data_IF_776874964900
#
_entry.id   IF_776874964900
#
_cell.length_a   1.000
_cell.length_b   1.000
_cell.length_c   1.000
_cell.angle_alpha   90.00
_cell.angle_beta   90.00
_cell.angle_gamma   90.00
#
_symmetry.space_group_name_H-M   'P 1'
#
loop_
_entity.id
_entity.type
_entity.pdbx_description
1 polymer ?
#
# COMPACT_ATOMS: atom_id res chain seq x y z
N UNK A 1 -6.70 -7.29 7.97
CA UNK A 1 -7.97 -7.01 6.39
C UNK A 1 -8.23 -8.54 6.59
N UNK A 2 -9.70 -8.18 5.66
CA UNK A 2 -11.10 -9.55 6.66
C UNK A 2 -10.66 -10.48 5.41
N UNK A 3 -9.78 -11.61 5.46
CA UNK A 3 -10.04 -12.53 4.44
C UNK A 3 -11.19 -13.23 3.94
N UNK A 4 -12.08 -13.18 4.90
CA UNK A 4 -14.07 -13.67 3.85
C UNK A 4 -14.23 -12.72 2.91
N UNK A 5 -13.86 -11.52 3.12
CA UNK A 5 -14.09 -10.52 2.18
C UNK A 5 -12.90 -10.66 0.55
N UNK A 6 -11.59 -10.74 0.87
CA UNK A 6 -11.02 -11.39 -0.28
C UNK A 6 -11.22 -12.42 -0.83
N UNK A 7 -11.37 -13.52 -0.06
CA UNK A 7 -11.84 -14.97 -0.42
C UNK A 7 -12.99 -14.47 -1.24
N UNK A 8 -14.43 -13.88 -0.97
CA UNK A 8 -15.70 -13.79 -1.62
C UNK A 8 -15.37 -12.92 -2.92
N UNK A 9 -14.83 -11.90 -3.19
CA UNK A 9 -14.24 -11.28 -4.22
C UNK A 9 -13.40 -11.96 -5.55
N UNK A 10 -12.52 -12.64 -4.79
CA UNK A 10 -11.92 -13.50 -5.52
C UNK A 10 -12.63 -14.33 -6.63
N UNK A 11 -13.54 -15.80 -5.89
CA UNK A 11 -14.74 -16.45 -5.64
C UNK A 11 -15.70 -15.60 -7.54
N UNK A 12 -16.17 -14.77 -6.79
CA UNK A 12 -16.96 -13.53 -7.85
C UNK A 12 -16.18 -13.21 -9.29
N UNK A 13 -14.84 -12.86 -8.94
CA UNK A 13 -13.85 -12.97 -10.07
C UNK A 13 -13.79 -14.03 -10.72
N UNK A 14 -13.48 -14.84 -10.19
CA UNK A 14 -12.80 -16.64 -11.11
C UNK A 14 -14.54 -16.92 -11.45
N UNK A 15 -15.76 -16.66 -11.26
CA UNK A 15 -16.90 -16.86 -11.82
C UNK A 15 -17.57 -16.42 -12.35
N UNK A 16 -17.10 -15.13 -12.62
CA UNK A 16 -17.65 -13.82 -13.52
C UNK A 16 -16.30 -14.47 -14.61
N UNK A 17 -15.19 -14.86 -14.60
CA UNK A 17 -13.86 -14.66 -15.85
C UNK A 17 -14.48 -15.43 -17.04
N UNK A 18 -15.51 -16.68 -17.28
CA UNK A 18 -16.01 -17.43 -18.21
C UNK A 18 -16.74 -16.39 -19.26
N UNK A 19 -17.70 -15.63 -18.41
CA UNK A 19 -18.60 -14.64 -19.31
C UNK A 19 -18.21 -13.78 -19.92
N UNK A 20 -16.85 -13.73 -20.80
CA UNK A 20 -16.55 -12.73 -21.66
C UNK A 20 -16.44 -11.50 -20.66
N UNK A 21 -16.39 -10.85 -19.87
CA UNK A 21 -16.77 -9.50 -19.21
C UNK A 21 -14.82 -9.28 -19.26
N UNK A 22 -14.09 -9.07 -20.36
CA UNK A 22 -13.08 -8.72 -20.16
C UNK A 22 -12.30 -8.02 -19.20
N UNK A 23 -11.14 -7.96 -18.88
CA UNK A 23 -10.35 -7.12 -17.72
C UNK A 23 -11.07 -5.99 -16.60
N UNK A 24 -12.99 -6.17 -16.53
CA UNK A 24 -13.09 -5.59 -15.53
C UNK A 24 -13.61 -6.22 -14.67
N UNK A 25 -12.39 -5.96 -13.75
CA UNK A 25 -12.83 -6.22 -12.22
C UNK A 25 -14.14 -5.86 -12.06
N UNK A 26 -15.17 -7.54 -11.56
CA UNK A 26 -16.55 -7.39 -11.45
C UNK A 26 -16.96 -6.67 -10.76
N UNK A 27 -16.39 -5.83 -9.59
CA UNK A 27 -16.46 -5.03 -8.52
C UNK A 27 -15.97 -4.06 -9.11
N UNK A 28 -16.77 -2.45 -8.77
CA UNK A 28 -16.24 -1.48 -8.43
C UNK A 28 -16.13 -1.27 -7.35
N UNK A 29 -14.70 -0.92 -6.97
CA UNK A 29 -14.67 -0.73 -5.03
C UNK A 29 -14.68 0.66 -5.17
N UNK A 30 -15.43 1.48 -3.68
CA UNK A 30 -15.42 2.76 -3.85
C UNK A 30 -13.93 3.02 -3.43
N UNK A 31 -13.77 4.68 -4.07
CA UNK A 31 -12.66 5.13 -3.57
C UNK A 31 -12.77 5.64 -1.79
N UNK A 32 -11.71 5.49 -1.15
CA UNK A 32 -11.73 6.17 0.23
C UNK A 32 -10.51 7.45 0.19
N UNK A 33 -11.09 8.53 0.25
CA UNK A 33 -10.90 10.08 0.47
C UNK A 33 -10.42 10.34 1.80
N UNK A 34 -9.36 11.16 2.51
CA UNK A 34 -9.58 11.13 3.88
C UNK A 34 -9.61 12.81 3.66
N UNK A 35 -9.92 13.73 4.39
CA UNK A 35 -10.06 15.05 4.49
C UNK A 35 -10.03 15.36 5.70
N UNK A 36 -9.92 16.95 6.10
CA UNK A 36 -9.18 17.32 7.68
C UNK A 36 -8.12 18.60 7.94
N UNK A 37 -8.39 18.73 8.93
CA UNK A 37 -7.47 19.65 8.98
C UNK A 37 -5.83 19.73 8.99
N UNK A 38 -4.80 20.54 9.23
CA UNK A 38 -3.41 19.96 9.26
C UNK A 38 -3.45 19.43 10.93
N UNK A 39 -2.62 18.14 10.94
CA UNK A 39 -1.88 17.59 11.67
C UNK A 39 -3.42 16.65 12.60
N UNK A 40 -4.37 16.37 11.73
CA UNK A 40 -5.44 15.78 12.44
C UNK A 40 -5.62 13.97 12.13
N UNK A 41 -4.55 13.50 12.00
CA UNK A 41 -4.04 12.47 11.82
C UNK A 41 -4.57 11.67 10.86
N UNK A 42 -4.72 12.03 9.60
CA UNK A 42 -5.07 11.81 8.25
C UNK A 42 -4.00 10.58 7.85
N UNK A 43 -3.01 10.78 8.21
CA UNK A 43 -1.74 9.78 7.48
C UNK A 43 -1.87 8.36 8.48
N UNK A 44 -2.55 8.94 9.29
CA UNK A 44 -2.52 7.63 10.54
C UNK A 44 -4.04 6.88 10.19
N UNK A 45 -4.66 7.83 9.91
CA UNK A 45 -6.29 6.76 9.20
C UNK A 45 -5.54 6.02 8.27
N UNK A 46 -5.08 6.38 6.95
CA UNK A 46 -4.37 6.19 6.27
C UNK A 46 -3.81 4.17 5.97
N UNK A 47 -2.56 4.89 7.07
CA UNK A 47 -1.80 3.79 6.84
C UNK A 47 -2.45 2.75 8.46
N UNK A 48 -3.49 3.04 9.52
CA UNK A 48 -4.07 2.23 10.13
C UNK A 48 -5.24 0.91 9.08
N UNK A 49 -5.29 1.72 8.03
CA UNK A 49 -6.47 1.08 6.92
C UNK A 49 -5.38 -0.06 6.60
N UNK A 50 -4.24 0.31 5.92
CA UNK A 50 -3.65 -0.48 5.18
C UNK A 50 -2.81 -1.45 6.38
N UNK A 51 -2.69 -1.78 7.23
CA UNK A 51 -2.15 -1.83 8.65
C UNK A 51 -0.27 -1.93 7.99
N UNK A 52 0.15 -1.30 7.67
CA UNK A 52 1.36 -1.00 7.96
C UNK A 52 1.68 0.92 7.40
N UNK A 53 3.29 1.20 7.83
CA UNK A 53 3.48 2.61 8.37
C UNK A 53 4.49 2.85 6.96
N UNK A 54 4.03 3.37 6.07
CA UNK A 54 4.36 3.93 4.96
C UNK A 54 4.18 5.45 4.38
N UNK A 55 3.52 6.36 5.22
CA UNK A 55 3.08 7.60 4.81
C UNK A 55 4.35 8.22 5.41
N UNK A 56 4.53 9.49 5.64
CA UNK A 56 5.69 10.35 6.40
C UNK A 56 4.76 10.96 7.35
N UNK A 57 5.99 10.92 8.60
CA UNK A 57 4.93 11.77 10.05
C UNK A 57 5.82 12.26 10.22
N UNK A 58 5.80 13.48 10.96
CA UNK A 58 6.64 13.99 11.84
C UNK A 58 6.11 15.88 11.94
N UNK A 59 6.58 16.47 12.66
CA UNK A 59 5.83 17.91 12.99
C UNK A 59 6.40 18.99 11.58
N UNK A 60 5.32 20.00 11.75
CA UNK A 60 4.75 20.51 10.73
C UNK A 60 3.71 20.09 9.61
N UNK A 61 4.47 20.89 8.30
CA UNK A 61 3.27 20.21 7.12
C UNK A 61 4.01 19.07 6.27
N UNK A 62 3.32 17.73 6.73
CA UNK A 62 3.79 16.69 6.42
C UNK A 62 3.11 16.04 5.19
N UNK A 63 2.28 16.37 4.86
CA UNK A 63 1.34 16.10 3.25
C UNK A 63 1.23 17.19 2.80
N UNK A 64 1.86 17.17 1.36
CA UNK A 64 2.05 18.56 0.41
C UNK A 64 1.76 17.97 -0.70
N UNK A 65 1.56 17.31 -0.71
CA UNK A 65 0.81 16.78 -2.62
C UNK A 65 -0.10 15.62 -1.98
N UNK A 66 -1.45 15.38 -3.10
CA UNK A 66 -2.23 14.16 -2.97
C UNK A 66 -1.33 12.85 -3.16
N UNK A 67 -1.55 12.01 -2.41
CA UNK A 67 -0.85 10.55 -2.63
C UNK A 67 -2.39 10.02 -3.03
N UNK A 68 -2.42 9.28 -4.29
CA UNK A 68 -3.40 8.07 -4.91
C UNK A 68 -2.43 6.84 -4.53
N UNK A 69 -2.63 6.50 -3.47
CA UNK A 69 -2.93 4.99 -2.99
C UNK A 69 -3.48 3.83 -3.88
N UNK A 70 -2.86 2.98 -4.57
CA UNK A 70 -3.87 1.76 -4.97
C UNK A 70 -3.75 0.52 -4.68
N UNK A 71 -4.06 -0.42 -4.20
CA UNK A 71 -4.18 -1.76 -2.95
C UNK A 71 -4.58 -2.65 -4.36
N UNK A 72 -3.60 -3.54 -4.88
CA UNK A 72 -3.76 -4.43 -5.46
C UNK A 72 -3.22 -5.87 -5.24
N UNK A 73 -4.62 -6.80 -5.30
CA UNK A 73 -4.19 -8.17 -4.66
C UNK A 73 -3.23 -8.85 -5.89
N UNK A 74 -2.23 -9.74 -5.53
CA UNK A 74 -1.32 -10.57 -6.04
C UNK A 74 -0.98 -11.73 -5.36
N UNK A 75 -1.79 -12.80 -6.06
CA UNK A 75 -1.50 -14.26 -5.67
C UNK A 75 0.18 -14.50 -5.55
N UNK A 76 0.72 -14.87 -4.09
CA UNK A 76 2.60 -15.03 -4.19
C UNK A 76 2.37 -16.33 -4.93
N UNK A 77 3.52 -16.29 -5.93
CA UNK A 77 4.03 -17.33 -7.11
C UNK A 77 4.82 -18.29 -6.35
N UNK A 78 4.82 -18.13 -5.34
CA UNK A 78 5.53 -19.21 -4.18
C UNK A 78 4.32 -20.51 -3.74
N UNK A 79 3.60 -21.33 -4.37
CA UNK A 79 2.96 -22.41 -4.07
C UNK A 79 4.38 -23.44 -3.32
N UNK A 80 4.89 -23.26 -2.63
CA UNK A 80 4.98 -24.44 -1.67
C UNK A 80 4.27 -25.01 -1.48
N UNK A 81 3.58 -25.98 -1.49
CA UNK A 81 2.96 -27.24 -0.85
C UNK A 81 3.08 -27.47 0.77
N UNK A 82 2.60 -26.51 1.83
CA UNK A 82 2.37 -26.91 2.97
C UNK A 82 0.88 -26.58 2.95
N UNK A 83 0.25 -27.84 3.80
CA UNK A 83 -1.21 -28.13 3.82
C UNK A 83 -0.98 -27.48 5.19
N UNK A 84 -1.20 -26.52 5.80
CA UNK A 84 -1.40 -25.74 6.96
C UNK A 84 -1.73 -24.27 6.05
N UNK A 85 -3.43 -23.88 6.86
CA UNK A 85 -3.64 -22.19 6.88
C UNK A 85 -2.71 -21.84 7.58
N UNK A 86 -1.62 -20.59 7.03
CA UNK A 86 -1.32 -19.57 7.92
C UNK A 86 -0.58 -18.61 6.83
N UNK A 87 -1.23 -17.37 6.69
CA UNK A 87 -1.19 -16.12 6.40
C UNK A 87 0.27 -15.16 7.39
N UNK A 88 0.65 -16.23 8.29
CA UNK A 88 1.41 -16.00 9.29
C UNK A 88 2.74 -16.10 9.53
N UNK A 89 3.47 -16.38 8.32
CA UNK A 89 5.11 -16.59 8.19
C UNK A 89 5.86 -15.05 8.14
N UNK A 90 4.75 -14.17 8.77
CA UNK A 90 5.79 -12.62 9.37
C UNK A 90 6.88 -12.86 9.56
N UNK A 91 8.17 -13.10 8.82
CA UNK A 91 9.52 -12.86 9.52
C UNK A 91 9.54 -11.96 10.15
N UNK A 92 9.56 -11.79 11.21
CA UNK A 92 9.25 -10.73 12.23
C UNK A 92 10.48 -10.37 12.73
N UNK A 93 11.61 -10.63 12.19
CA UNK A 93 12.75 -10.11 13.10
C UNK A 93 13.68 -10.52 11.85
N UNK A 94 14.63 -9.22 11.87
CA UNK A 94 15.83 -9.12 11.01
C UNK A 94 16.93 -10.13 12.20
N UNK A 95 18.22 -10.11 11.17
CA UNK A 95 19.10 -10.94 11.67
C UNK A 95 20.13 -10.23 13.38
N UNK A 96 19.24 -9.24 13.26
CA UNK A 96 19.68 -8.71 14.84
C UNK A 96 18.32 -8.70 15.90
N UNK A 97 17.02 -9.17 15.35
CA UNK A 97 16.04 -9.42 16.36
C UNK A 97 14.88 -8.36 16.24
N UNK A 98 15.44 -7.46 15.26
CA UNK A 98 14.13 -6.18 15.30
C UNK A 98 12.91 -6.47 14.42
N UNK A 99 11.54 -5.94 15.17
CA UNK A 99 10.52 -6.35 13.90
C UNK A 99 10.26 -5.59 12.60
N UNK A 100 10.59 -7.07 11.62
CA UNK A 100 10.41 -6.18 10.72
C UNK A 100 9.47 -6.35 9.78
N UNK A 101 8.55 -5.39 9.11
CA UNK A 101 7.13 -5.72 8.27
C UNK A 101 7.60 -5.99 6.85
N UNK A 102 9.28 -6.02 6.58
CA UNK A 102 9.08 -6.63 5.34
C UNK A 102 8.71 -8.00 4.76
N UNK A 103 8.23 -7.83 3.45
CA UNK A 103 7.62 -9.73 3.01
C UNK A 103 8.22 -9.62 1.62
N UNK A 104 8.90 -10.73 0.83
CA UNK A 104 8.93 -10.66 -0.46
C UNK A 104 7.92 -10.29 -1.59
N UNK A 105 6.50 -11.00 -0.64
CA UNK A 105 5.37 -11.11 -1.64
C UNK A 105 4.78 -9.55 -1.36
N UNK A 106 5.35 -8.53 -0.83
CA UNK A 106 4.58 -6.85 -0.76
C UNK A 106 5.57 -5.91 -1.41
N UNK A 107 5.25 -5.33 -2.43
CA UNK A 107 5.99 -4.26 -2.67
C UNK A 107 5.40 -3.25 -2.69
N UNK A 108 5.85 -1.77 -3.12
CA UNK A 108 5.05 -0.50 -3.51
C UNK A 108 5.61 -0.27 -4.88
N UNK A 109 5.22 0.14 -5.91
CA UNK A 109 5.87 0.69 -6.97
C UNK A 109 5.04 2.26 -6.78
N UNK A 110 6.10 3.28 -7.81
CA UNK A 110 5.87 4.92 -8.27
C UNK A 110 5.64 4.81 -9.30
N UNK A 111 4.50 5.62 -9.76
CA UNK A 111 4.26 5.57 -11.55
C UNK A 111 5.13 6.65 -12.17
N UNK A 112 6.33 7.44 -10.72
CA UNK A 112 7.53 8.26 -11.49
C UNK A 112 9.07 7.34 -11.65
N UNK A 113 8.73 6.03 -11.39
CA UNK A 113 9.98 5.11 -11.06
C UNK A 113 9.46 3.92 -11.35
N UNK A 114 9.15 3.63 -12.97
CA UNK A 114 8.67 2.48 -13.25
C UNK A 114 9.37 1.24 -13.13
N UNK A 115 9.09 0.17 -12.73
CA UNK A 115 9.67 -1.07 -12.62
C UNK A 115 10.50 -1.10 -11.40
N UNK A 116 10.85 -0.40 -10.73
CA UNK A 116 11.43 -0.23 -9.69
C UNK A 116 10.46 -1.31 -8.36
N UNK A 117 10.88 -1.74 -8.03
CA UNK A 117 10.19 -2.45 -6.66
C UNK A 117 10.68 -1.85 -5.38
N UNK A 118 9.62 -1.56 -4.26
CA UNK A 118 10.18 -1.36 -2.95
C UNK A 118 9.55 -1.99 -1.97
N UNK A 119 10.49 -3.09 -1.57
CA UNK A 119 10.17 -4.40 -0.50
C UNK A 119 10.12 -3.72 0.85
N UNK A 120 11.26 -2.61 0.92
CA UNK A 120 10.89 -1.75 2.32
C UNK A 120 10.18 -0.67 2.47
N UNK A 121 9.07 -0.78 3.27
CA UNK A 121 7.91 0.37 3.49
C UNK A 121 8.68 1.69 4.12
N UNK A 122 9.88 1.96 4.89
CA UNK A 122 10.68 3.13 4.77
C UNK A 122 11.23 3.39 3.55
N UNK A 123 11.73 2.60 2.59
CA UNK A 123 11.89 3.54 1.36
C UNK A 123 10.93 3.92 0.66
N UNK A 124 9.78 3.22 0.44
CA UNK A 124 8.03 3.81 0.36
C UNK A 124 8.24 5.49 0.96
N UNK A 125 8.21 5.40 2.05
CA UNK A 125 8.53 6.76 2.86
C UNK A 125 9.29 7.50 2.70
N UNK A 126 10.80 7.10 2.62
CA UNK A 126 11.61 8.17 2.03
C UNK A 126 11.11 8.73 0.58
N UNK A 127 10.67 8.04 -0.30
CA UNK A 127 10.54 8.37 -1.66
C UNK A 127 9.39 9.05 -1.91
N UNK A 128 8.57 8.66 -1.08
CA UNK A 128 7.18 10.04 -0.88
C UNK A 128 7.89 11.44 -0.41
N UNK A 129 8.78 11.65 0.48
CA UNK A 129 8.83 12.74 1.20
C UNK A 129 9.87 13.72 -0.44
N UNK A 130 10.81 12.46 -0.77
CA UNK A 130 11.33 13.08 -1.90
C UNK A 130 11.30 13.78 -3.25
N UNK A 131 9.91 12.72 -3.47
CA UNK A 131 9.24 13.12 -4.65
C UNK A 131 8.57 14.85 -4.37
N UNK A 132 7.82 14.59 -3.21
CA UNK A 132 7.03 15.91 -2.45
C UNK A 132 8.32 16.93 -2.62
N UNK A 133 9.37 16.79 -2.03
CA UNK A 133 10.10 18.08 -2.12
C UNK A 133 10.92 18.34 -3.57
N UNK A 134 11.00 17.53 -4.37
CA UNK A 134 10.99 17.42 -5.39
C UNK A 134 10.65 18.45 -6.56
N UNK A 135 9.07 18.99 -6.05
CA UNK A 135 8.39 19.30 -6.60
C UNK A 135 7.87 20.61 -5.99
N UNK A 136 7.67 20.80 -4.54
CA UNK A 136 7.46 21.69 -3.65
C UNK A 136 8.27 22.29 -3.41
N UNK A 137 9.65 21.95 -3.18
CA UNK A 137 10.80 22.38 -2.44
C UNK A 137 11.18 21.76 -0.74
N UNK A 138 11.87 22.60 -0.17
CA UNK A 138 12.16 22.56 1.58
C UNK A 138 11.00 23.25 1.79
N UNK A 139 10.51 24.52 1.53
CA UNK A 139 9.93 25.73 2.32
C UNK A 139 8.62 25.94 2.64
N UNK A 140 8.07 24.56 2.83
CA UNK A 140 6.63 24.09 3.41
C UNK A 140 5.67 24.73 2.35
N UNK A 141 6.07 24.89 1.17
CA UNK A 141 5.06 24.50 -0.12
C UNK A 141 4.13 24.16 -0.42
N UNK A 142 2.85 24.13 -0.92
CA UNK A 142 2.14 23.05 -1.25
C UNK A 142 2.25 22.96 -2.96
N UNK A 143 2.00 21.93 -3.10
CA UNK A 143 2.09 21.34 -4.28
C UNK A 143 1.09 22.31 -5.16
N UNK A 144 0.95 23.10 -6.73
CA UNK A 144 -0.50 23.65 -6.84
C UNK A 144 -1.08 22.47 -7.80
N UNK A 145 -0.44 21.52 -8.10
CA UNK A 145 -0.96 20.43 -8.88
C UNK A 145 -0.34 19.31 -7.94
#
# INVERSE_FOLDING_TARGET
>A
MDEQLIGTINKLQDALAPLGAGSASPVDLPQITVVGSQSSGKSSVLENIVGREFLPRGTGIVTRRPLILQLINRRSSNKSKSNHQDLLDIQTVDANGDKTENNSDEWGEFLHLPGKQFFNFDDIRKEIVRETEAKTGKNAGISSV
#
